data_IF_535107210851
#
_entry.id   IF_535107210851
#
_cell.length_a   1.000
_cell.length_b   1.000
_cell.length_c   1.000
_cell.angle_alpha   90.00
_cell.angle_beta   90.00
_cell.angle_gamma   90.00
#
_symmetry.space_group_name_H-M   'P 1'
#
loop_
_entity.id
_entity.type
_entity.pdbx_description
1 polymer ?
#
# COMPACT_ATOMS: atom_id res chain seq x y z
N UNK A 1 25.63 9.60 0.58
CA UNK A 1 23.87 9.89 0.30
C UNK A 1 22.86 8.95 0.56
N UNK A 2 23.58 7.32 0.25
CA UNK A 2 22.58 6.43 -0.03
C UNK A 2 21.74 5.71 1.24
N UNK A 3 22.81 5.91 2.22
CA UNK A 3 21.44 5.15 3.20
C UNK A 3 20.95 6.08 3.87
N UNK A 4 20.86 7.10 3.74
CA UNK A 4 19.73 8.07 4.30
C UNK A 4 18.15 8.10 3.57
N UNK A 5 18.95 7.98 1.78
CA UNK A 5 17.23 7.21 0.88
C UNK A 5 17.01 5.84 1.04
N UNK A 6 17.83 5.28 1.59
CA UNK A 6 17.40 3.51 2.28
C UNK A 6 16.31 3.64 3.30
N UNK A 7 16.78 4.54 4.67
CA UNK A 7 16.09 4.67 5.48
C UNK A 7 14.51 5.14 5.16
N UNK A 8 14.25 6.33 4.47
CA UNK A 8 13.26 7.05 4.54
C UNK A 8 12.33 5.69 3.42
N UNK A 9 13.04 5.54 2.63
CA UNK A 9 12.14 4.43 1.44
C UNK A 9 11.52 3.29 2.39
N UNK A 10 12.70 2.63 3.94
CA UNK A 10 11.31 1.77 4.53
C UNK A 10 10.38 2.67 5.18
N UNK A 11 10.69 3.83 5.72
CA UNK A 11 9.97 4.48 6.72
C UNK A 11 8.65 4.53 5.97
N UNK A 12 8.90 5.07 4.35
CA UNK A 12 7.41 5.52 3.65
C UNK A 12 6.60 3.92 3.50
N UNK A 13 7.61 2.81 3.23
CA UNK A 13 6.94 1.40 3.66
C UNK A 13 5.79 0.93 4.88
N UNK A 14 6.26 1.45 5.73
CA UNK A 14 6.01 0.91 6.73
C UNK A 14 4.71 1.98 7.05
N UNK A 15 4.36 3.31 7.17
CA UNK A 15 3.79 4.15 6.98
C UNK A 15 2.17 3.70 5.97
N UNK A 16 2.66 3.15 4.72
CA UNK A 16 1.75 2.81 3.98
C UNK A 16 1.13 1.53 4.45
N UNK A 17 2.16 0.29 4.64
CA UNK A 17 1.67 -0.61 5.42
C UNK A 17 0.82 -0.99 6.20
N UNK A 18 0.54 0.56 7.27
CA UNK A 18 -0.11 0.06 8.40
C UNK A 18 -1.28 0.99 8.50
N UNK A 19 -1.12 1.97 6.97
CA UNK A 19 -2.53 2.67 6.76
C UNK A 19 -3.60 1.94 5.77
N UNK A 20 -1.86 0.73 5.10
CA UNK A 20 -3.56 -0.10 4.13
C UNK A 20 -3.90 -0.76 5.17
N UNK A 21 -3.14 -1.29 6.27
CA UNK A 21 -3.52 -2.88 6.78
C UNK A 21 -5.27 -2.18 7.43
N UNK A 22 -5.13 -1.10 7.92
CA UNK A 22 -5.95 -0.03 9.12
C UNK A 22 -7.09 0.62 8.37
N UNK A 23 -6.89 0.48 7.14
CA UNK A 23 -8.06 1.43 6.55
C UNK A 23 -8.53 0.63 5.01
N UNK A 24 -7.47 0.29 4.31
CA UNK A 24 -7.86 -0.16 2.82
C UNK A 24 -7.09 0.34 2.10
N UNK A 25 -6.88 1.48 2.42
CA UNK A 25 -6.60 2.74 1.34
C UNK A 25 -5.24 3.04 1.23
N UNK A 26 -5.06 3.82 0.21
CA UNK A 26 -3.63 4.22 0.13
C UNK A 26 -3.49 5.95 0.55
N UNK A 27 -2.50 6.63 1.34
CA UNK A 27 -1.87 7.26 1.54
C UNK A 27 -1.41 8.39 0.35
N UNK A 28 -1.76 9.68 0.14
CA UNK A 28 -0.87 10.24 -0.44
C UNK A 28 0.20 10.90 -0.48
N UNK A 29 1.41 11.24 -1.11
CA UNK A 29 2.51 11.57 -0.65
C UNK A 29 2.61 12.67 0.34
N UNK A 30 1.80 13.36 0.09
CA UNK A 30 1.86 14.57 1.25
C UNK A 30 1.38 14.28 2.18
N UNK A 31 0.18 13.53 2.38
CA UNK A 31 -0.12 12.72 4.04
C UNK A 31 1.28 11.89 4.47
N UNK A 32 2.01 11.09 3.61
CA UNK A 32 3.00 10.73 4.39
C UNK A 32 4.36 11.17 4.45
N UNK A 33 4.17 12.24 4.15
CA UNK A 33 5.22 13.65 4.41
C UNK A 33 4.67 14.15 6.05
N UNK A 34 3.59 14.45 6.16
CA UNK A 34 2.83 14.99 7.07
C UNK A 34 3.01 13.88 8.53
N UNK A 35 2.51 12.55 7.86
CA UNK A 35 2.87 11.62 9.45
C UNK A 35 4.19 11.48 9.78
N UNK A 36 4.98 11.93 8.61
CA UNK A 36 7.10 11.48 9.08
C UNK A 36 7.37 12.58 9.67
N UNK A 37 6.64 13.98 9.63
CA UNK A 37 6.55 15.19 10.35
C UNK A 37 7.87 15.83 9.27
N UNK A 38 8.09 15.59 7.83
CA UNK A 38 8.68 16.37 7.17
C UNK A 38 8.23 17.46 6.14
N UNK A 39 6.87 17.32 6.36
CA UNK A 39 6.26 18.47 5.44
C UNK A 39 6.80 20.49 6.01
N UNK A 40 6.67 20.35 7.67
CA UNK A 40 7.10 21.65 8.59
C UNK A 40 8.63 21.94 8.14
N UNK A 41 9.21 20.65 7.70
CA UNK A 41 10.50 21.13 7.58
C UNK A 41 11.45 22.53 6.10
N UNK A 42 12.03 23.38 6.99
CA UNK A 42 12.14 24.19 5.27
C UNK A 42 12.86 23.41 4.32
N UNK A 43 12.14 23.70 3.19
CA UNK A 43 12.46 22.89 1.91
C UNK A 43 13.87 22.66 1.74
N UNK A 44 15.26 22.97 1.80
CA UNK A 44 16.24 23.18 1.92
C UNK A 44 16.98 21.84 2.92
N UNK A 45 16.30 21.61 3.68
CA UNK A 45 16.50 20.52 4.30
C UNK A 45 16.87 18.99 4.30
N UNK A 46 14.91 18.95 4.40
CA UNK A 46 14.68 17.63 3.80
C UNK A 46 13.14 17.63 3.58
N UNK A 47 12.91 17.07 2.39
CA UNK A 47 11.80 16.71 1.12
C UNK A 47 11.39 15.56 1.15
N UNK A 48 10.48 14.82 1.06
CA UNK A 48 10.01 13.17 0.22
C UNK A 48 10.20 13.42 -0.95
N UNK A 49 11.09 12.45 -1.63
CA UNK A 49 10.97 12.43 -3.27
C UNK A 49 10.40 12.23 -3.50
N UNK A 50 9.75 12.38 -4.64
CA UNK A 50 8.93 11.38 -5.27
C UNK A 50 9.58 9.47 -5.63
N UNK A 51 10.75 9.39 -5.71
CA UNK A 51 11.00 7.99 -6.21
C UNK A 51 11.45 7.32 -5.12
N UNK A 52 11.13 8.15 -3.59
CA UNK A 52 11.38 7.51 -2.69
C UNK A 52 10.10 7.19 -1.75
N UNK A 53 8.69 7.96 -2.49
CA UNK A 53 7.71 7.71 -2.24
C UNK A 53 7.16 6.32 -3.13
N UNK A 54 7.35 6.36 -4.78
CA UNK A 54 7.09 5.20 -5.40
C UNK A 54 7.76 3.49 -5.37
N UNK A 55 9.43 3.77 -4.92
CA UNK A 55 9.76 2.95 -4.16
C UNK A 55 9.31 2.22 -2.91
N UNK A 56 8.74 3.23 -2.13
CA UNK A 56 8.10 2.87 -0.58
C UNK A 56 6.84 1.66 -1.36
N UNK A 57 5.80 2.40 -2.21
CA UNK A 57 4.73 2.29 -2.71
C UNK A 57 4.99 0.66 -3.56
N UNK A 58 5.73 0.49 -3.92
CA UNK A 58 6.45 -0.94 -5.18
C UNK A 58 6.69 -1.66 -4.01
N UNK A 59 7.20 -1.15 -2.55
CA UNK A 59 7.50 -2.53 -1.70
C UNK A 59 6.31 -2.72 -1.05
N UNK A 60 4.99 -1.73 -0.89
CA UNK A 60 3.77 -2.03 -0.75
C UNK A 60 3.20 -3.10 -1.14
N UNK A 61 3.31 -2.76 -2.96
CA UNK A 61 2.43 -3.85 -3.40
C UNK A 61 3.13 -5.38 -3.52
N UNK A 62 4.12 -5.35 -3.10
CA UNK A 62 5.35 -7.12 -3.23
C UNK A 62 4.63 -7.67 -1.65
N UNK A 63 3.76 -6.80 -0.80
CA UNK A 63 3.47 -7.37 0.72
C UNK A 63 2.29 -7.71 0.60
N UNK A 64 1.60 -6.86 -0.64
CA UNK A 64 0.17 -7.72 -0.38
C UNK A 64 -0.32 -8.88 -0.66
N UNK A 65 0.52 -9.06 -1.62
CA UNK A 65 -0.16 -11.25 -1.78
C UNK A 65 0.12 -11.46 -1.00
N UNK A 66 0.85 -11.27 0.20
CA UNK A 66 1.02 -12.57 1.52
C UNK A 66 0.37 -11.55 2.58
N UNK A 67 -0.23 -10.47 2.41
CA UNK A 67 -1.43 -10.14 3.51
C UNK A 67 -2.77 -10.43 3.25
N UNK A 68 -2.68 -10.71 1.50
CA UNK A 68 -3.53 -11.50 1.13
C UNK A 68 -4.17 -12.75 1.14
N UNK A 69 -2.99 -13.81 1.46
CA UNK A 69 -2.79 -15.25 1.54
C UNK A 69 -3.39 -15.29 3.36
N UNK A 70 -2.65 -14.19 4.22
CA UNK A 70 -2.96 -14.54 5.25
C UNK A 70 -4.83 -14.53 5.83
N UNK A 71 -5.32 -13.32 5.13
CA UNK A 71 -6.31 -12.95 5.42
C UNK A 71 -7.44 -14.34 5.01
N UNK A 72 -6.96 -14.86 3.71
CA UNK A 72 -7.91 -15.99 3.62
C UNK A 72 -7.66 -17.37 4.20
N UNK A 73 -6.83 -17.20 4.92
CA UNK A 73 -6.58 -17.99 6.30
C UNK A 73 -7.15 -17.89 7.14
N UNK A 74 -7.18 -16.63 7.79
CA UNK A 74 -8.27 -16.03 8.95
C UNK A 74 -9.83 -16.30 8.15
N UNK A 75 -10.33 -16.68 6.83
CA UNK A 75 -11.72 -16.76 6.65
C UNK A 75 -12.22 -15.12 5.90
N UNK A 76 -11.15 -14.10 5.82
CA UNK A 76 -11.59 -12.96 5.04
C UNK A 76 -11.70 -13.64 3.53
N UNK A 77 -12.43 -13.94 2.90
CA UNK A 77 -12.81 -14.45 1.82
C UNK A 77 -12.52 -13.28 0.44
N UNK A 78 -13.32 -11.71 0.97
CA UNK A 78 -13.85 -10.91 0.23
C UNK A 78 -12.15 -9.79 0.40
N UNK A 79 -11.48 -9.72 1.22
CA UNK A 79 -9.92 -8.79 1.02
C UNK A 79 -9.11 -9.70 -0.08
N UNK A 80 -9.49 -10.76 -0.81
CA UNK A 80 -8.18 -10.66 -2.04
C UNK A 80 -8.54 -9.95 -3.56
N UNK A 81 -10.25 -9.42 -2.96
CA UNK A 81 -10.59 -9.29 -4.70
C UNK A 81 -10.56 -7.50 -4.45
N UNK A 82 -10.55 -6.95 -3.06
CA UNK A 82 -10.00 -5.44 -2.95
C UNK A 82 -8.84 -5.53 -2.93
N UNK A 83 -7.77 -6.02 -2.52
CA UNK A 83 -6.03 -6.22 -2.81
C UNK A 83 -5.85 -6.10 -3.96
N UNK A 84 -6.57 -7.31 -4.78
CA UNK A 84 -5.99 -7.32 -6.26
C UNK A 84 -6.64 -6.04 -6.90
N UNK A 85 -7.58 -5.87 -6.88
CA UNK A 85 -8.26 -4.29 -7.81
C UNK A 85 -7.57 -3.23 -7.07
N UNK A 86 -6.84 -2.79 -6.09
CA UNK A 86 -6.22 -1.71 -6.15
C UNK A 86 -4.60 -2.00 -6.72
N UNK A 87 -3.90 -3.38 -6.17
CA UNK A 87 -2.79 -3.80 -6.81
C UNK A 87 -3.01 -3.51 -8.21
N UNK A 88 -4.11 -3.89 -9.12
CA UNK A 88 -4.22 -3.83 -10.62
C UNK A 88 -4.19 -2.20 -10.64
N UNK A 89 -5.35 -1.23 -9.92
CA UNK A 89 -5.35 0.18 -10.36
C UNK A 89 -3.52 0.90 -10.13
N UNK A 90 -2.86 0.84 -8.74
CA UNK A 90 -1.30 0.89 -8.88
C UNK A 90 -0.99 0.48 -10.11
N UNK A 91 -0.90 -0.81 -10.71
CA UNK A 91 -0.06 -1.32 -11.36
C UNK A 91 -0.23 -0.52 -13.47
N UNK A 92 -1.85 0.12 -13.47
CA UNK A 92 -1.97 0.87 -14.52
C UNK A 92 -1.63 2.10 -14.16
N UNK A 93 -1.55 3.11 -13.08
CA UNK A 93 -1.04 4.14 -12.89
C UNK A 93 0.37 4.47 -13.40
N UNK A 94 1.22 3.52 -12.70
CA UNK A 94 2.51 3.08 -12.80
C UNK A 94 2.66 3.04 -14.76
N UNK A 95 2.17 2.39 -15.34
CA UNK A 95 2.64 2.29 -16.43
C UNK A 95 2.06 3.05 -17.55
N UNK A 96 0.95 4.35 -16.69
CA UNK A 96 0.97 6.01 -17.46
C UNK A 96 2.19 6.60 -17.23
N UNK A 97 3.19 6.08 -16.13
CA UNK A 97 3.81 7.26 -15.39
C UNK A 97 5.09 6.73 -16.21
N UNK A 98 6.07 7.76 -16.94
CA UNK A 98 7.13 7.95 -18.19
C UNK A 98 8.17 7.29 -16.95
N UNK A 99 8.64 6.38 -16.20
CA UNK A 99 9.76 6.11 -15.65
C UNK A 99 11.04 5.69 -16.36
N UNK A 100 11.54 7.12 -16.09
CA UNK A 100 13.04 7.57 -16.99
C UNK A 100 14.34 6.83 -15.87
N UNK A 101 14.10 6.41 -14.45
CA UNK A 101 14.99 6.13 -13.90
C UNK A 101 14.86 4.62 -13.98
N UNK A 102 16.33 3.82 -13.92
CA UNK A 102 16.33 2.29 -14.51
C UNK A 102 16.03 1.12 -13.10
N UNK A 103 16.33 2.16 -12.10
CA UNK A 103 16.40 1.73 -10.47
C UNK A 103 14.68 1.27 -10.39
N UNK A 104 14.00 2.45 -10.45
CA UNK A 104 12.39 2.02 -10.19
C UNK A 104 11.67 1.15 -11.09
N UNK A 105 12.40 1.48 -12.66
CA UNK A 105 11.42 0.72 -13.68
C UNK A 105 11.59 -0.78 -13.49
N UNK A 106 13.20 -1.69 -12.82
CA UNK A 106 13.26 -2.42 -12.76
C UNK A 106 12.38 -3.50 -11.30
N UNK A 107 12.26 -2.65 -10.14
CA UNK A 107 11.24 -2.57 -9.03
C UNK A 107 9.97 -2.96 -10.30
N UNK A 108 9.68 -1.97 -10.71
CA UNK A 108 8.06 -2.23 -11.20
C UNK A 108 7.93 -3.16 -12.14
N UNK A 109 8.47 -3.70 -12.93
CA UNK A 109 8.86 -4.90 -13.39
C UNK A 109 8.20 -5.98 -12.47
N UNK A 110 8.82 -5.83 -11.07
CA UNK A 110 8.06 -7.21 -10.27
C UNK A 110 6.77 -7.36 -9.79
N UNK A 111 5.88 -6.01 -10.13
CA UNK A 111 4.25 -5.75 -9.79
C UNK A 111 3.92 -7.31 -10.36
N UNK A 112 4.28 -7.14 -11.93
CA UNK A 112 3.37 -7.69 -12.78
C UNK A 112 3.49 -9.29 -12.05
N UNK A 113 4.23 -9.74 -11.22
CA UNK A 113 4.30 -11.05 -10.64
C UNK A 113 3.70 -11.24 -9.47
N UNK A 114 3.39 -9.99 -8.72
CA UNK A 114 2.72 -10.03 -7.56
C UNK A 114 0.82 -10.08 -8.12
N UNK A 115 0.73 -9.43 -9.29
CA UNK A 115 -0.53 -9.16 -9.82
C UNK A 115 -0.68 -10.70 -10.10
N UNK A 116 0.15 -11.48 -10.79
CA UNK A 116 -0.59 -13.09 -11.26
C UNK A 116 -0.19 -13.54 -9.74
N UNK A 117 0.44 -13.40 -8.59
CA UNK A 117 0.25 -14.18 -7.41
C UNK A 117 -1.19 -14.02 -7.20
N UNK A 118 -1.76 -12.90 -7.24
CA UNK A 118 -2.94 -12.58 -6.90
C UNK A 118 -3.90 -12.95 -7.76
N UNK A 119 -4.54 -13.33 -8.61
CA UNK A 119 -4.79 -13.39 -9.80
C UNK A 119 -5.45 -15.19 -9.37
N UNK A 120 -4.05 -15.82 -9.28
CA UNK A 120 -3.59 -17.52 -8.72
C UNK A 120 -5.02 -17.41 -7.21
N UNK A 121 -4.52 -16.73 -6.25
CA UNK A 121 -5.41 -16.92 -4.94
C UNK A 121 -6.94 -16.53 -5.03
N UNK A 122 -7.05 -15.55 -6.52
CA UNK A 122 -8.16 -15.05 -6.26
C UNK A 122 -9.04 -16.63 -7.25
N UNK A 123 -8.63 -16.93 -7.96
CA UNK A 123 -8.90 -18.16 -8.98
C UNK A 123 -9.00 -19.80 -8.05
N UNK A 124 -8.47 -19.88 -6.75
CA UNK A 124 -8.16 -21.01 -6.25
C UNK A 124 -9.61 -20.67 -5.17
N UNK A 125 -9.97 -20.01 -4.78
CA UNK A 125 -11.12 -19.18 -3.98
C UNK A 125 -12.36 -19.00 -4.91
N UNK A 126 -12.33 -19.10 -5.93
CA UNK A 126 -13.72 -18.74 -6.96
C UNK A 126 -13.93 -20.32 -7.27
N UNK A 127 -12.72 -21.01 -7.71
CA UNK A 127 -13.03 -22.72 -7.75
C UNK A 127 -13.45 -23.20 -6.84
N UNK A 128 -13.36 -23.09 -5.06
CA UNK A 128 -13.56 -23.22 -4.28
C UNK A 128 -15.11 -22.75 -3.52
N UNK A 129 -15.98 -22.09 -4.41
CA UNK A 129 -17.14 -21.43 -4.27
C UNK A 129 -17.21 -20.42 -3.16
N UNK A 130 -15.88 -19.92 -2.54
CA UNK A 130 -15.79 -19.15 -0.98
C UNK A 130 -15.84 -17.62 -1.76
N UNK A 131 -15.94 -17.59 -2.91
CA UNK A 131 -16.13 -15.79 -3.14
C UNK A 131 -17.89 -15.60 -2.88
N UNK A 132 -17.83 -14.57 -2.16
CA UNK A 132 -18.96 -13.88 -1.31
C UNK A 132 -19.79 -14.68 -0.69
N UNK A 133 -19.03 -15.64 0.17
CA UNK A 133 -19.49 -16.18 1.05
C UNK A 133 -18.75 -15.64 2.62
N UNK A 134 -19.25 -14.16 2.43
CA UNK A 134 -18.52 -13.55 3.93
C UNK A 134 -19.52 -13.96 4.72
N UNK A 135 -18.98 -14.26 5.78
CA UNK A 135 -19.41 -14.35 7.21
C UNK A 135 -19.38 -12.84 7.41
N UNK A 136 -20.35 -12.28 8.59
CA UNK A 136 -20.52 -10.87 8.45
C UNK A 136 -20.07 -10.24 9.74
N UNK A 137 -18.80 -10.63 10.37
CA UNK A 137 -17.90 -10.33 11.31
C UNK A 137 -16.84 -9.57 10.93
N UNK A 138 -16.61 -8.77 9.96
CA UNK A 138 -14.85 -7.80 9.66
C UNK A 138 -15.71 -6.37 9.31
N UNK A 139 -15.07 -5.79 10.58
CA UNK A 139 -15.53 -4.70 11.01
C UNK A 139 -14.99 -3.92 9.62
N UNK A 140 -16.24 -2.68 8.90
CA UNK A 140 -15.93 -2.36 7.80
C UNK A 140 -15.16 -1.01 8.33
N UNK A 141 -13.82 -1.33 7.20
CA UNK A 141 -12.94 -0.43 6.88
C UNK A 141 -13.66 1.08 7.24
N UNK A 142 -13.65 2.11 8.34
CA UNK A 142 -14.74 3.04 8.09
C UNK A 142 -13.92 3.84 7.27
N UNK A 143 -14.68 4.07 6.67
CA UNK A 143 -14.27 5.47 5.57
C UNK A 143 -13.75 6.76 6.04
N UNK A 144 -12.48 6.77 6.77
CA UNK A 144 -11.95 7.60 7.25
C UNK A 144 -11.39 9.24 6.22
N UNK A 145 -12.13 10.05 6.13
CA UNK A 145 -11.86 10.97 5.64
C UNK A 145 -10.65 12.28 5.90
N UNK A 146 -9.78 12.24 5.05
CA UNK A 146 -8.45 12.92 5.20
C UNK A 146 -8.23 13.74 5.99
N UNK A 147 -9.46 14.94 6.54
CA UNK A 147 -8.90 15.31 7.39
C UNK A 147 -9.26 15.16 9.06
N UNK A 148 -9.63 13.62 8.79
CA UNK A 148 -10.51 13.52 10.25
C UNK A 148 -9.69 12.38 10.85
N UNK A 149 -8.61 11.83 9.71
CA UNK A 149 -7.39 11.01 10.23
C UNK A 149 -6.38 11.77 11.07
N UNK A 150 -5.93 12.46 10.80
CA UNK A 150 -4.67 13.58 11.19
C UNK A 150 -5.24 13.59 13.14
N UNK A 151 -6.34 13.93 13.11
CA UNK A 151 -6.13 14.04 14.77
C UNK A 151 -6.69 12.93 15.79
N UNK A 152 -7.05 12.04 14.50
CA UNK A 152 -7.43 10.39 15.57
C UNK A 152 -5.95 9.89 15.24
N UNK A 153 -5.25 9.64 14.66
CA UNK A 153 -3.95 9.02 14.50
C UNK A 153 -2.82 9.32 15.70
N UNK A 154 -2.89 10.42 16.14
CA UNK A 154 -1.98 11.40 16.60
C UNK A 154 -2.45 11.01 18.31
N UNK A 155 -3.63 11.00 18.40
CA UNK A 155 -4.60 10.74 19.92
C UNK A 155 -4.34 9.01 20.35
N UNK A 156 -4.58 8.46 19.53
CA UNK A 156 -4.18 7.07 19.63
C UNK A 156 -2.43 6.61 20.04
N UNK A 157 -1.66 7.08 19.33
CA UNK A 157 -0.50 7.13 19.71
C UNK A 157 0.61 7.97 20.88
N UNK A 158 -0.33 8.61 21.60
CA UNK A 158 0.34 9.41 22.42
C UNK A 158 -0.69 8.76 24.14
#
# INVERSE_FOLDING_TARGET
MDVWSGCMKGSVFVVLLVFYVVTGRLLSKEAVAHVLGIDNLPANRMCLTTDEYLHGMISLVNELPRLSMYLVIKGNYNAPERIASNVNQIHSTFKELNLKNDSLRKRFDSIKYDVKRLEEILYDLTLRGLLGTSGSDCPDLVPVTDAAFSEQFYTRLC
#
